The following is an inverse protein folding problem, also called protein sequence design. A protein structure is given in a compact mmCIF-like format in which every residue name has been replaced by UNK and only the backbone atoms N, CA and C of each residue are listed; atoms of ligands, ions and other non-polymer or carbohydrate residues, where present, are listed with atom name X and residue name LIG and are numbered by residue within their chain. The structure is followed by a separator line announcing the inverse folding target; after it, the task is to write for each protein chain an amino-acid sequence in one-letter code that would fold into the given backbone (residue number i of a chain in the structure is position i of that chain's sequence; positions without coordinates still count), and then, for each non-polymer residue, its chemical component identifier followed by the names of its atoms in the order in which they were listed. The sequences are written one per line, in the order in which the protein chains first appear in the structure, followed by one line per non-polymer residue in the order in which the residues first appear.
data_IF_750046948646
#
_entry.id   IF_750046948646
#
_cell.length_a   1.000
_cell.length_b   1.000
_cell.length_c   1.000
_cell.angle_alpha   90.00
_cell.angle_beta   90.00
_cell.angle_gamma   90.00
#
_symmetry.space_group_name_H-M   'P 1'
#
loop_
_entity.id
_entity.type
_entity.pdbx_description
1 polymer ?
#
# COMPACT_ATOMS: atom_id res chain seq x y z
N UNK A 1 -5.54 30.38 -18.62
CA UNK A 1 -4.11 29.73 -18.07
C UNK A 1 -3.93 30.64 -16.85
N UNK A 2 -3.59 30.21 -15.24
CA UNK A 2 -3.14 30.48 -14.51
C UNK A 2 -1.64 29.98 -14.68
N UNK A 3 -0.46 31.18 -14.32
CA UNK A 3 0.79 31.11 -14.48
C UNK A 3 1.35 29.96 -12.85
N UNK A 4 1.90 28.77 -13.36
CA UNK A 4 2.15 28.46 -12.30
C UNK A 4 3.85 27.76 -12.70
N UNK A 5 4.36 27.81 -11.49
CA UNK A 5 5.79 27.06 -11.58
C UNK A 5 6.11 25.83 -10.98
N UNK A 6 6.85 24.58 -11.61
CA UNK A 6 6.43 23.32 -11.31
C UNK A 6 7.93 23.26 -11.63
N UNK A 7 8.44 22.32 -9.85
CA UNK A 7 9.69 22.18 -10.19
C UNK A 7 9.92 20.55 -9.73
N UNK A 8 10.43 19.90 -10.16
CA UNK A 8 10.84 18.65 -9.54
C UNK A 8 12.24 17.88 -10.08
N UNK A 9 12.96 17.87 -8.63
CA UNK A 9 14.50 17.82 -9.06
C UNK A 9 14.72 16.29 -8.66
N UNK A 10 13.73 15.53 -9.88
CA UNK A 10 13.72 13.79 -9.99
C UNK A 10 14.40 13.69 -11.55
N UNK A 11 15.62 12.85 -11.38
CA UNK A 11 16.05 11.97 -12.87
C UNK A 11 15.35 10.96 -12.80
N UNK A 12 14.81 11.30 -14.21
CA UNK A 12 13.95 10.47 -15.39
C UNK A 12 14.67 9.71 -16.40
N UNK A 13 15.47 8.38 -15.62
CA UNK A 13 15.57 7.72 -16.75
C UNK A 13 15.15 6.45 -17.44
N UNK A 14 15.03 6.78 -18.93
CA UNK A 14 13.70 5.63 -19.19
C UNK A 14 14.53 5.60 -21.30
N UNK A 15 14.00 4.15 -21.02
CA UNK A 15 14.47 3.37 -22.69
C UNK A 15 15.11 1.90 -22.50
N UNK A 16 15.03 1.16 -23.37
CA UNK A 16 15.44 -0.04 -23.31
C UNK A 16 16.33 -0.31 -22.64
N UNK A 17 16.68 -1.58 -21.59
CA UNK A 17 18.02 -1.76 -21.00
C UNK A 17 18.26 -0.93 -20.08
N UNK A 18 17.56 0.30 -19.66
CA UNK A 18 17.75 1.04 -18.55
C UNK A 18 18.07 0.66 -17.34
N UNK A 19 17.32 -0.41 -16.90
CA UNK A 19 17.74 -0.84 -15.86
C UNK A 19 18.67 -1.46 -14.98
N UNK A 20 19.41 -1.87 -16.14
CA UNK A 20 21.02 -2.55 -16.01
C UNK A 20 21.58 -1.31 -15.00
N UNK A 21 21.28 -0.23 -15.23
CA UNK A 21 22.04 1.33 -14.56
C UNK A 21 21.77 1.54 -12.95
N UNK A 22 20.68 0.70 -12.75
CA UNK A 22 20.25 1.06 -11.55
C UNK A 22 21.56 1.45 -10.26
N UNK A 23 22.90 0.44 -10.13
CA UNK A 23 23.73 0.72 -9.49
C UNK A 23 24.41 1.56 -9.65
N UNK A 24 24.77 2.41 -11.10
CA UNK A 24 25.20 3.52 -11.38
C UNK A 24 24.80 4.72 -11.12
N UNK A 25 23.44 4.90 -11.25
CA UNK A 25 22.77 6.12 -10.68
C UNK A 25 22.62 5.77 -9.74
N UNK A 26 22.45 4.77 -8.86
CA UNK A 26 22.67 5.38 -7.22
C UNK A 26 23.66 5.68 -6.75
N UNK A 27 25.16 4.82 -7.69
CA UNK A 27 26.22 5.67 -7.33
C UNK A 27 26.33 7.46 -7.16
N UNK A 28 26.42 7.71 -8.47
CA UNK A 28 26.00 8.91 -8.73
C UNK A 28 25.65 9.68 -8.33
N UNK A 29 24.28 10.16 -7.38
CA UNK A 29 23.72 10.49 -6.49
C UNK A 29 23.86 10.08 -4.90
N UNK A 30 25.19 9.36 -4.39
CA UNK A 30 26.13 8.38 -3.34
C UNK A 30 24.71 7.88 -2.33
N UNK A 31 23.73 7.58 -2.99
CA UNK A 31 23.36 6.73 -2.35
C UNK A 31 23.91 5.04 -1.74
N UNK A 32 23.23 4.99 -0.23
CA UNK A 32 23.56 4.00 0.09
C UNK A 32 23.12 2.63 0.32
N UNK A 33 21.54 3.05 0.19
CA UNK A 33 20.49 1.90 0.29
C UNK A 33 19.67 2.48 -0.53
N UNK A 34 18.74 1.36 -1.33
CA UNK A 34 17.58 1.53 -2.11
C UNK A 34 16.03 1.45 -1.67
N UNK A 35 14.96 2.23 -1.81
CA UNK A 35 13.67 1.84 -1.91
C UNK A 35 13.21 1.52 -3.29
N UNK A 36 12.76 0.22 -3.29
CA UNK A 36 12.34 -0.16 -4.63
C UNK A 36 10.87 0.06 -4.82
N UNK A 37 10.31 1.23 -4.81
CA UNK A 37 8.32 1.27 -4.76
C UNK A 37 7.73 0.86 -6.71
N UNK A 38 6.90 -0.24 -6.49
CA UNK A 38 6.71 -0.85 -7.75
C UNK A 38 4.81 -0.80 -7.15
N UNK A 39 4.75 -0.81 -8.47
CA UNK A 39 2.45 -0.89 -8.49
C UNK A 39 2.39 -2.63 -8.02
N UNK A 40 1.55 -3.44 -8.94
CA UNK A 40 1.09 -4.32 -8.28
C UNK A 40 1.71 -5.40 -9.43
N UNK A 41 1.44 -6.74 -9.86
CA UNK A 41 2.44 -7.64 -9.89
C UNK A 41 3.11 -7.69 -11.56
N UNK A 42 2.91 -6.78 -12.54
CA UNK A 42 3.16 -6.65 -13.87
C UNK A 42 4.74 -6.73 -13.75
N UNK A 43 5.53 -6.07 -12.82
CA UNK A 43 7.25 -5.92 -12.35
C UNK A 43 7.68 -6.97 -12.12
N UNK A 44 6.70 -7.99 -11.14
CA UNK A 44 7.47 -9.35 -11.04
C UNK A 44 6.92 -10.20 -12.54
N UNK A 45 5.74 -10.31 -12.82
CA UNK A 45 5.53 -11.45 -14.16
C UNK A 45 6.39 -10.97 -15.01
N UNK A 46 6.74 -9.74 -15.35
CA UNK A 46 7.78 -9.35 -16.29
C UNK A 46 9.21 -9.61 -16.33
N UNK A 47 9.92 -10.22 -14.76
CA UNK A 47 10.74 -10.42 -14.26
C UNK A 47 11.71 -8.96 -14.04
N UNK A 48 11.24 -7.95 -13.98
CA UNK A 48 11.68 -6.36 -14.14
C UNK A 48 12.19 -5.85 -12.92
N UNK A 49 11.65 -6.77 -11.93
CA UNK A 49 11.74 -6.42 -10.14
C UNK A 49 13.22 -7.42 -10.13
N UNK A 50 12.92 -8.19 -10.34
CA UNK A 50 14.18 -9.32 -10.05
C UNK A 50 15.39 -8.76 -11.06
N UNK A 51 15.69 -8.45 -12.22
CA UNK A 51 16.76 -7.48 -12.87
C UNK A 51 17.36 -6.30 -12.29
N UNK A 52 16.12 -5.55 -11.45
CA UNK A 52 17.00 -4.64 -10.83
C UNK A 52 17.24 -4.89 -9.47
N UNK A 53 16.79 -5.52 -9.07
CA UNK A 53 17.29 -6.36 -7.55
C UNK A 53 18.50 -7.60 -7.71
N UNK A 54 18.59 -8.17 -9.07
CA UNK A 54 20.15 -8.62 -9.01
C UNK A 54 20.93 -7.94 -9.63
N UNK A 55 20.72 -6.42 -10.10
CA UNK A 55 21.92 -5.65 -10.56
C UNK A 55 22.58 -4.83 -9.46
N UNK A 56 21.58 -4.35 -8.00
CA UNK A 56 21.74 -3.81 -7.01
C UNK A 56 22.38 -4.98 -5.82
N UNK A 57 22.37 -6.28 -5.95
CA UNK A 57 22.73 -7.25 -5.31
C UNK A 57 24.35 -7.70 -6.10
N UNK A 58 24.43 -7.73 -6.97
CA UNK A 58 25.52 -7.86 -7.63
C UNK A 58 26.56 -6.23 -7.42
N UNK A 59 25.98 -5.73 -7.27
CA UNK A 59 27.01 -4.14 -6.65
C UNK A 59 26.91 -3.90 -5.14
N UNK A 60 26.15 -4.82 -4.50
CA UNK A 60 26.48 -4.59 -2.65
C UNK A 60 25.21 -3.53 -2.37
N UNK A 61 24.71 -3.29 -3.26
CA UNK A 61 23.66 -2.88 -2.57
C UNK A 61 22.66 -2.74 -1.80
N UNK A 62 22.23 -2.27 -0.79
CA UNK A 62 20.89 -2.99 0.02
C UNK A 62 20.04 -1.89 -0.75
N UNK A 63 18.86 -3.11 -0.32
CA UNK A 63 17.53 -2.35 -0.69
C UNK A 63 15.78 -2.99 -0.03
N UNK A 64 15.14 -2.44 0.36
CA UNK A 64 13.68 -2.81 0.44
C UNK A 64 13.03 -2.22 -0.66
N UNK A 65 12.00 -3.14 -0.61
CA UNK A 65 10.97 -3.29 -1.67
C UNK A 65 9.55 -2.84 -0.91
N UNK A 66 8.81 -2.09 -1.71
CA UNK A 66 7.55 -1.49 -0.82
C UNK A 66 6.33 -1.74 -2.17
N UNK A 67 5.79 -2.66 -2.52
CA UNK A 67 4.45 -3.25 -3.41
C UNK A 67 3.37 -1.88 -3.23
N UNK A 68 3.22 -1.03 -3.66
CA UNK A 68 2.36 -0.40 -3.51
C UNK A 68 0.71 -0.76 -3.95
N UNK A 69 0.31 -1.76 -3.82
CA UNK A 69 -0.88 -2.54 -4.09
C UNK A 69 -1.11 -3.20 -2.83
N UNK A 70 0.14 -3.50 -1.59
CA UNK A 70 -0.10 -3.81 -0.45
C UNK A 70 -1.02 -2.72 0.63
N UNK A 71 -1.08 -1.45 0.43
CA UNK A 71 -2.55 -0.64 0.80
C UNK A 71 -3.74 -1.15 0.80
N UNK A 72 -3.93 -1.19 -0.86
CA UNK A 72 -5.18 -1.72 -0.95
C UNK A 72 -5.67 -2.60 -0.74
N UNK A 73 -4.82 -4.17 -0.22
CA UNK A 73 -5.30 -5.03 0.01
C UNK A 73 -5.69 -5.22 1.49
N UNK A 74 -5.31 -4.04 2.30
CA UNK A 74 -5.08 -3.83 3.55
C UNK A 74 -6.72 -3.22 4.30
N UNK A 75 -7.02 -2.34 3.43
CA UNK A 75 -7.66 -1.02 3.11
C UNK A 75 -8.69 -1.60 3.82
N UNK A 76 -9.34 -2.55 3.14
CA UNK A 76 -10.90 -3.04 3.80
C UNK A 76 -11.09 -3.53 4.96
N UNK A 77 -10.14 -4.56 5.39
CA UNK A 77 -10.09 -5.01 6.40
C UNK A 77 -9.57 -3.71 7.80
N UNK A 78 -8.77 -2.59 7.83
CA UNK A 78 -8.52 -1.84 8.34
C UNK A 78 -9.62 -0.94 8.85
N UNK A 79 -10.62 -0.42 7.17
CA UNK A 79 -11.78 0.11 7.40
C UNK A 79 -13.07 -0.17 8.39
N UNK A 80 -13.09 -1.34 7.87
CA UNK A 80 -13.84 -2.03 8.57
C UNK A 80 -13.72 -2.47 10.50
N UNK A 81 -12.64 -2.31 10.78
CA UNK A 81 -12.23 -2.20 11.82
C UNK A 81 -12.03 -1.11 12.65
N UNK A 82 -12.29 0.08 12.33
CA UNK A 82 -11.98 1.67 12.56
C UNK A 82 -13.46 2.19 12.60
N UNK A 83 -14.21 1.77 11.10
CA UNK A 83 -15.64 2.68 11.14
C UNK A 83 -16.12 2.79 12.52
N UNK A 84 -16.23 2.13 13.47
CA UNK A 84 -17.46 2.22 14.62
C UNK A 84 -16.39 3.57 14.90
N UNK A 85 -15.57 3.43 15.46
CA UNK A 85 -14.59 4.86 16.29
C UNK A 85 -14.95 6.32 15.93
N UNK A 86 -15.50 6.30 14.22
CA UNK A 86 -15.30 7.71 13.43
C UNK A 86 -16.50 6.98 12.28
N UNK A 87 -17.75 6.58 12.74
CA UNK A 87 -18.90 6.51 11.69
C UNK A 87 -19.11 7.98 10.61
N UNK A 88 -19.52 8.81 11.52
CA UNK A 88 -19.88 9.71 10.41
C UNK A 88 -19.01 10.54 9.53
N UNK A 89 -17.75 9.64 9.80
CA UNK A 89 -16.28 10.41 8.67
C UNK A 89 -16.64 9.47 7.51
N UNK A 90 -17.10 8.20 7.88
CA UNK A 90 -16.92 7.12 6.45
C UNK A 90 -18.49 7.07 5.98
N UNK A 91 -19.39 7.64 7.07
CA UNK A 91 -20.83 7.76 6.10
C UNK A 91 -20.55 9.27 5.18
N UNK A 92 -19.93 10.03 5.57
CA UNK A 92 -19.64 11.05 4.79
C UNK A 92 -18.93 10.76 3.57
N UNK A 93 -17.77 9.96 3.71
CA UNK A 93 -17.27 9.44 2.40
C UNK A 93 -17.97 8.87 1.44
N UNK A 94 -18.88 7.66 2.24
CA UNK A 94 -19.79 6.90 1.25
C UNK A 94 -20.46 7.48 0.39
N UNK A 95 -21.21 8.53 0.88
CA UNK A 95 -22.20 9.55 0.46
C UNK A 95 -21.79 10.70 -0.39
N UNK A 96 -20.24 11.02 0.05
CA UNK A 96 -19.95 12.65 -1.08
C UNK A 96 -18.77 11.81 -2.13
N UNK A 97 -18.45 10.50 -1.97
CA UNK A 97 -17.07 10.51 -2.84
C UNK A 97 -17.32 9.07 -3.14
N UNK A 98 -18.11 8.16 -2.93
CA UNK A 98 -18.62 6.84 -3.43
C UNK A 98 -19.70 7.13 -4.06
N UNK A 99 -20.92 7.78 -3.64
CA UNK A 99 -22.05 8.40 -3.91
C UNK A 99 -23.08 6.78 -4.01
N UNK A 100 -22.82 6.28 -2.82
CA UNK A 100 -23.75 5.20 -2.42
C UNK A 100 -24.93 5.57 -1.66
N UNK A 101 -25.86 4.92 -2.53
CA UNK A 101 -27.69 4.63 -2.11
C UNK A 101 -27.39 5.28 -0.13
N UNK A 102 -28.88 6.57 -0.23
CA UNK A 102 -28.14 6.84 1.48
C UNK A 102 -29.20 6.27 2.16
N UNK A 103 -30.38 5.24 2.04
CA UNK A 103 -31.21 4.41 2.91
C UNK A 103 -30.75 3.72 3.56
N UNK A 104 -31.29 3.42 4.82
CA UNK A 104 -30.68 2.68 5.93
C UNK A 104 -30.42 3.59 7.31
N UNK A 105 -29.69 2.48 7.73
CA UNK A 105 -28.59 2.96 9.04
C UNK A 105 -27.10 3.42 8.98
N UNK A 106 -26.97 4.48 9.47
CA UNK A 106 -25.64 5.26 9.25
C UNK A 106 -24.32 3.87 9.16
N UNK A 107 -24.52 2.75 9.55
CA UNK A 107 -23.61 1.66 9.69
C UNK A 107 -23.65 1.24 8.50
N UNK A 108 -24.81 0.77 7.71
CA UNK A 108 -25.41 0.48 6.67
C UNK A 108 -24.57 0.95 5.60
N UNK A 109 -24.80 2.63 5.41
CA UNK A 109 -24.17 3.53 4.59
C UNK A 109 -22.54 3.30 4.58
N UNK A 110 -21.99 3.14 5.30
CA UNK A 110 -20.53 3.07 5.93
C UNK A 110 -20.26 2.42 5.17
N UNK A 111 -20.86 0.95 5.52
CA UNK A 111 -20.59 -0.37 5.09
C UNK A 111 -20.30 -0.43 3.63
N UNK A 112 -21.48 0.20 3.00
CA UNK A 112 -21.26 0.09 1.30
C UNK A 112 -20.51 1.21 1.01
N UNK A 113 -20.12 2.49 1.09
CA UNK A 113 -19.16 3.13 1.00
C UNK A 113 -17.67 2.40 0.74
N UNK A 114 -17.34 1.23 2.15
CA UNK A 114 -15.99 0.71 1.93
C UNK A 114 -16.17 -0.66 1.12
N UNK A 115 -17.45 -0.92 0.45
CA UNK A 115 -17.80 -1.79 -0.18
C UNK A 115 -17.69 -1.52 -1.61
N UNK A 116 -17.93 -0.49 -1.91
CA UNK A 116 -18.04 0.43 -3.32
C UNK A 116 -16.59 0.83 -3.37
N UNK A 117 -15.56 1.50 -2.36
CA UNK A 117 -14.22 1.60 -2.60
C UNK A 117 -13.17 -0.11 -3.00
N UNK A 118 -13.64 -0.79 -2.49
CA UNK A 118 -13.12 -2.67 -2.69
C UNK A 118 -13.86 -2.72 -4.07
N UNK A 119 -14.82 -2.90 -4.45
CA UNK A 119 -15.25 -2.98 -5.73
C UNK A 119 -14.50 -1.77 -6.74
N UNK A 120 -14.39 -1.01 -6.59
CA UNK A 120 -13.60 0.34 -7.71
C UNK A 120 -12.04 -0.53 -7.58
N UNK A 121 -11.64 -0.67 -6.52
CA UNK A 121 -9.78 -1.52 -6.91
C UNK A 121 -10.15 -2.87 -7.15
N UNK A 122 -10.94 -3.63 -7.21
CA UNK A 122 -10.82 -5.34 -8.24
C UNK A 122 -11.30 -4.15 -9.50
N UNK A 123 -12.17 -3.61 -10.10
CA UNK A 123 -12.36 -2.84 -11.20
C UNK A 123 -11.03 -2.46 -11.96
N UNK A 124 -9.95 -1.81 -11.08
CA UNK A 124 -8.87 -1.30 -11.70
C UNK A 124 -7.68 -2.63 -11.65
N UNK A 125 -7.80 -3.86 -11.08
CA UNK A 125 -6.94 -4.60 -11.08
C UNK A 125 -5.77 -4.30 -10.30
N UNK A 126 -6.68 -4.05 -8.88
CA UNK A 126 -5.88 -3.47 -7.72
C UNK A 126 -6.53 -4.80 -6.82
N UNK A 127 -5.41 -5.67 -5.64
CA UNK A 127 -5.88 -6.37 -4.73
C UNK A 127 -6.51 -5.93 -3.79
N UNK A 128 -7.97 -6.68 -3.08
CA UNK A 128 -8.67 -6.15 -1.62
C UNK A 128 -8.07 -6.84 -0.63
N UNK A 129 -7.44 -7.80 -0.95
CA UNK A 129 -6.77 -8.87 0.08
C UNK A 129 -5.57 -9.05 0.13
N UNK A 130 -4.64 -10.06 0.87
CA UNK A 130 -3.43 -10.48 0.95
C UNK A 130 -3.81 -11.92 -0.06
N UNK A 131 -4.77 -12.56 -0.26
CA UNK A 131 -4.75 -13.30 -0.86
C UNK A 131 -4.88 -13.25 -2.55
N UNK A 132 -5.33 -12.24 -2.58
CA UNK A 132 -6.07 -11.69 -4.00
C UNK A 132 -4.14 -10.79 -4.41
N UNK A 133 -3.64 -10.47 -3.21
CA UNK A 133 -2.25 -9.76 -3.83
C UNK A 133 -1.06 -10.71 -4.25
N UNK A 134 -1.68 -12.04 -4.09
CA UNK A 134 -0.27 -13.23 -4.06
C UNK A 134 0.58 -13.53 -2.82
N UNK A 135 0.06 -12.85 -1.76
CA UNK A 135 0.83 -13.28 -0.31
C UNK A 135 -0.09 -14.26 0.22
N UNK A 136 0.10 -15.37 0.54
CA UNK A 136 0.28 -16.78 1.40
C UNK A 136 1.09 -16.91 2.50
N UNK A 137 -0.13 -15.43 3.57
CA UNK A 137 0.93 -15.40 5.09
C UNK A 137 0.18 -16.35 5.79
N UNK A 138 1.23 -17.21 6.72
CA UNK A 138 0.84 -17.75 7.88
C UNK A 138 0.77 -16.76 8.87
N UNK A 139 0.00 -17.31 10.22
CA UNK A 139 -0.25 -16.49 11.07
C UNK A 139 0.78 -16.13 12.01
N UNK A 140 2.52 -16.59 11.89
CA UNK A 140 3.53 -16.47 12.15
C UNK A 140 3.86 -15.14 11.32
N UNK A 141 3.54 -15.32 9.79
CA UNK A 141 4.27 -14.24 9.25
C UNK A 141 2.96 -12.44 9.95
N UNK A 142 1.91 -12.72 9.89
CA UNK A 142 0.95 -11.80 10.44
C UNK A 142 1.56 -11.43 11.47
N UNK A 143 2.22 -11.94 12.06
CA UNK A 143 1.92 -11.64 13.79
C UNK A 143 3.53 -10.53 13.24
N UNK A 144 4.36 -11.58 13.01
CA UNK A 144 5.72 -11.01 12.61
C UNK A 144 5.63 -9.28 11.69
N UNK A 145 4.47 -9.40 10.74
CA UNK A 145 4.23 -8.03 10.43
C UNK A 145 3.52 -7.28 10.87
N UNK A 146 2.78 -7.55 12.32
CA UNK A 146 2.01 -6.66 13.13
C UNK A 146 3.10 -6.08 13.98
N UNK A 147 4.22 -7.10 14.47
CA UNK A 147 4.84 -6.66 15.71
C UNK A 147 5.96 -5.53 14.73
N UNK A 148 6.37 -5.48 13.29
CA UNK A 148 7.28 -4.67 12.43
C UNK A 148 6.69 -3.49 12.72
N UNK A 149 5.31 -3.66 12.28
CA UNK A 149 4.34 -2.19 11.79
C UNK A 149 4.64 -1.34 13.46
N UNK A 150 4.29 -2.24 14.36
CA UNK A 150 3.91 -1.96 15.99
C UNK A 150 5.36 -0.76 16.75
N UNK A 151 6.71 -1.55 15.80
CA UNK A 151 8.35 -1.18 15.75
C UNK A 151 8.28 -0.03 15.53
N UNK A 152 7.95 -0.15 13.98
CA UNK A 152 8.17 0.97 13.05
C UNK A 152 6.86 2.56 13.22
N UNK A 153 6.01 2.87 13.65
CA UNK A 153 5.57 3.49 14.14
C UNK A 153 5.30 3.87 15.29
N UNK A 154 6.46 3.62 16.12
CA UNK A 154 6.80 3.50 17.55
C UNK A 154 5.99 3.17 18.87
N UNK A 155 5.36 2.38 18.48
CA UNK A 155 4.21 1.38 19.65
C UNK A 155 2.97 1.54 18.98
N UNK A 156 2.37 2.88 18.43
CA UNK A 156 1.00 2.66 18.33
C UNK A 156 0.59 4.41 17.67
N UNK A 157 -0.38 4.38 16.34
CA UNK A 157 -0.39 4.92 15.56
C UNK A 157 -1.92 4.89 15.17
N UNK A 158 -2.59 6.35 14.71
CA UNK A 158 -3.85 6.59 14.08
C UNK A 158 -5.06 7.81 14.81
N UNK A 159 -5.58 7.73 14.04
CA UNK A 159 -5.91 9.40 13.94
C UNK A 159 -7.40 9.04 14.13
N UNK A 160 -8.15 8.00 13.19
CA UNK A 160 -9.19 7.27 13.36
C UNK A 160 -9.63 6.40 14.93
N UNK A 161 -8.77 5.64 15.14
CA UNK A 161 -8.27 4.89 16.37
C UNK A 161 -6.88 5.04 16.65
N UNK A 162 -6.46 4.86 17.89
CA UNK A 162 -5.27 4.92 18.43
C UNK A 162 -5.10 2.78 18.20
N UNK A 163 -4.13 2.53 17.15
CA UNK A 163 -4.16 0.86 16.72
C UNK A 163 -2.59 0.80 17.73
N UNK A 164 -2.62 0.01 18.29
CA UNK A 164 -1.74 -1.18 18.77
C UNK A 164 -1.21 -2.37 18.05
N UNK A 165 -0.34 -3.35 18.41
CA UNK A 165 0.30 -4.20 17.84
C UNK A 165 -0.78 -5.71 17.90
N UNK A 166 -1.67 -5.75 19.22
CA UNK A 166 -2.86 -6.54 19.05
C UNK A 166 -4.14 -5.92 17.80
N UNK A 167 -4.20 -4.55 17.75
CA UNK A 167 -5.21 -4.17 16.82
C UNK A 167 -5.00 -4.51 15.27
N UNK A 168 -3.11 -4.33 14.77
CA UNK A 168 -2.75 -4.64 13.90
C UNK A 168 -2.71 -6.14 13.21
N UNK A 169 -2.61 -6.91 14.27
CA UNK A 169 -2.45 -8.35 14.22
C UNK A 169 -4.07 -8.27 13.87
N UNK A 170 -4.98 -7.81 14.19
CA UNK A 170 -6.46 -8.25 13.88
C UNK A 170 -7.16 -7.62 12.59
N UNK A 171 -6.06 -6.46 12.11
CA UNK A 171 -6.43 -5.97 10.85
C UNK A 171 -5.63 -6.85 10.28
N UNK A 172 -4.64 -7.35 9.86
CA UNK A 172 -3.77 -8.39 9.33
C UNK A 172 -4.63 -9.38 9.24
N UNK A 173 -5.26 -10.29 10.00
CA UNK A 173 -5.75 -11.34 10.20
C UNK A 173 -7.34 -11.48 9.29
N UNK A 174 -7.77 -10.12 9.81
CA UNK A 174 -8.97 -9.94 9.11
C UNK A 174 -8.95 -9.46 7.28
N UNK A 175 -7.63 -9.25 6.71
CA UNK A 175 -7.27 -8.96 5.26
C UNK A 175 -6.53 -9.92 4.61
N UNK A 176 -6.60 -11.18 5.12
CA UNK A 176 -6.76 -12.61 4.47
C UNK A 176 -7.27 -13.02 2.89
#
# INVERSE_FOLDING_TARGET
MFGFNYYTPTKVVFGKGTESRVAELVREFGGKKVLIHYGGGSVIRSGLLQRVTDTLDAAGIPYVTLGGAGLAAVWGSWARYVCPECLPRFKRFALNVMGVDPSGTDAEIALRGIEALEAFFRRIGMPTNLRELGVAATDEDLALMAHKCAVGVGGAMGSARLLKEEDMLAIYQASR
#
